data_IF_712560262537
#
_entry.id   IF_712560262537
#
_cell.length_a   1.000
_cell.length_b   1.000
_cell.length_c   1.000
_cell.angle_alpha   90.00
_cell.angle_beta   90.00
_cell.angle_gamma   90.00
#
_symmetry.space_group_name_H-M   'P 1'
#
loop_
_entity.id
_entity.type
_entity.pdbx_description
1 polymer ?
#
# COMPACT_ATOMS: atom_id res chain seq x y z
N UNK A 1 -20.59 8.66 -16.30
CA UNK A 1 -19.94 7.92 -15.85
C UNK A 1 -18.45 7.80 -16.52
N UNK A 2 -18.25 8.46 -17.57
CA UNK A 2 -17.19 8.35 -18.21
C UNK A 2 -16.48 9.40 -17.49
N UNK A 3 -16.63 10.63 -16.51
CA UNK A 3 -15.81 11.59 -15.95
C UNK A 3 -15.57 10.90 -14.67
N UNK A 4 -16.33 9.60 -13.94
CA UNK A 4 -16.09 8.72 -12.86
C UNK A 4 -14.95 7.52 -13.56
N UNK A 5 -14.66 7.47 -14.69
CA UNK A 5 -13.69 6.65 -14.95
C UNK A 5 -12.19 7.13 -14.95
N UNK A 6 -12.67 8.36 -15.53
CA UNK A 6 -11.11 9.76 -15.95
C UNK A 6 -11.05 9.99 -14.19
N UNK A 7 -11.47 9.81 -13.35
CA UNK A 7 -10.99 10.68 -12.18
C UNK A 7 -10.52 9.34 -11.23
N UNK A 8 -11.10 8.36 -11.32
CA UNK A 8 -10.68 6.73 -10.91
C UNK A 8 -9.71 6.56 -11.24
N UNK A 9 -8.75 6.39 -12.94
CA UNK A 9 -7.86 6.62 -12.81
C UNK A 9 -6.62 7.63 -12.74
N UNK A 10 -7.11 8.47 -13.05
CA UNK A 10 -6.16 10.15 -12.34
C UNK A 10 -5.98 9.27 -10.76
N UNK A 11 -6.49 8.69 -9.47
CA UNK A 11 -6.75 8.83 -8.50
C UNK A 11 -5.57 7.49 -8.30
N UNK A 12 -5.78 6.51 -9.33
CA UNK A 12 -5.04 5.55 -8.70
C UNK A 12 -3.57 5.77 -9.43
N UNK A 13 -3.22 6.60 -10.45
CA UNK A 13 -2.35 7.00 -11.13
C UNK A 13 -1.15 7.98 -10.35
N UNK A 14 -1.69 8.36 -9.15
CA UNK A 14 -1.59 9.19 -7.83
C UNK A 14 -0.74 8.48 -7.03
N UNK A 15 -1.97 7.29 -7.10
CA UNK A 15 -1.79 6.74 -6.05
C UNK A 15 -0.27 5.59 -5.87
N UNK A 16 -0.25 5.38 -7.09
CA UNK A 16 1.04 4.57 -7.44
C UNK A 16 1.90 5.42 -7.58
N UNK A 17 1.85 6.68 -7.71
CA UNK A 17 2.96 7.71 -7.71
C UNK A 17 3.64 7.55 -6.52
N UNK A 18 2.55 8.02 -5.18
CA UNK A 18 3.01 8.13 -3.59
C UNK A 18 3.65 6.60 -3.53
N UNK A 19 3.21 5.64 -3.84
CA UNK A 19 3.64 4.22 -3.51
C UNK A 19 4.89 4.18 -3.71
N UNK A 20 5.37 4.30 -4.85
CA UNK A 20 6.78 4.31 -5.45
C UNK A 20 7.82 5.22 -4.82
N UNK A 21 7.30 6.42 -4.64
CA UNK A 21 7.82 7.68 -3.86
C UNK A 21 8.23 7.14 -2.48
N UNK A 22 7.30 6.73 -2.06
CA UNK A 22 7.75 6.23 -0.12
C UNK A 22 8.07 5.37 -0.12
N UNK A 23 7.44 3.94 -0.96
CA UNK A 23 8.96 2.52 -1.47
C UNK A 23 10.38 3.37 -1.52
N UNK A 24 11.00 4.52 -2.48
CA UNK A 24 12.02 5.17 -2.40
C UNK A 24 12.76 5.74 -1.43
N UNK A 25 12.15 5.63 -0.29
CA UNK A 25 12.13 6.71 0.72
C UNK A 25 11.98 8.81 0.56
N UNK A 26 11.30 8.85 -0.50
CA UNK A 26 10.91 10.56 -0.64
C UNK A 26 9.71 10.51 0.24
N UNK A 27 9.21 9.73 0.74
CA UNK A 27 7.60 9.64 1.79
C UNK A 27 8.07 10.52 3.32
N UNK A 28 7.09 11.28 3.21
CA UNK A 28 7.03 12.89 4.33
C UNK A 28 7.34 12.35 5.83
N UNK A 29 6.34 11.37 6.35
CA UNK A 29 5.68 10.86 7.87
C UNK A 29 7.10 10.46 8.41
N UNK A 30 8.49 9.83 7.40
CA UNK A 30 9.57 9.53 8.54
C UNK A 30 10.11 10.85 8.69
N UNK A 31 10.48 11.18 7.43
CA UNK A 31 11.16 12.50 7.74
C UNK A 31 11.11 13.62 8.77
N UNK A 32 9.48 13.83 9.04
CA UNK A 32 8.56 14.38 10.01
C UNK A 32 8.94 13.81 11.37
N UNK A 33 9.12 12.64 11.22
CA UNK A 33 9.25 11.96 13.04
C UNK A 33 10.51 11.79 13.06
N UNK A 34 11.68 12.28 11.87
CA UNK A 34 12.86 12.75 12.40
C UNK A 34 13.38 13.64 13.01
N UNK A 35 12.35 14.81 12.04
CA UNK A 35 12.58 16.49 12.72
C UNK A 35 11.91 16.43 14.16
N UNK A 36 11.07 15.69 14.49
CA UNK A 36 10.50 15.98 15.70
C UNK A 36 11.19 14.84 17.19
N UNK A 37 12.03 13.72 16.74
CA UNK A 37 13.07 12.94 17.64
C UNK A 37 14.10 13.96 17.90
N UNK A 38 14.43 14.97 16.68
CA UNK A 38 15.39 15.79 16.96
C UNK A 38 15.36 16.97 17.80
N UNK A 39 13.91 17.51 17.54
CA UNK A 39 13.24 18.98 18.28
C UNK A 39 13.29 18.19 19.61
N UNK A 40 13.31 17.24 20.09
CA UNK A 40 13.02 16.67 21.95
C UNK A 40 14.50 16.26 22.07
N UNK A 41 15.08 16.24 21.89
CA UNK A 41 16.77 16.15 22.05
C UNK A 41 17.47 17.04 22.11
N UNK A 42 17.07 18.26 21.28
CA UNK A 42 17.36 19.37 21.14
C UNK A 42 16.88 20.49 22.27
N UNK A 43 15.52 19.77 22.82
CA UNK A 43 14.86 20.38 23.67
C UNK A 43 14.22 22.02 22.80
N UNK A 44 13.71 21.96 21.60
CA UNK A 44 13.51 22.88 20.80
C UNK A 44 12.18 22.49 20.55
N UNK A 45 10.95 23.52 20.75
CA UNK A 45 9.68 23.85 20.29
C UNK A 45 9.10 24.04 19.36
N UNK A 46 9.02 23.42 18.11
CA UNK A 46 8.49 23.48 16.75
C UNK A 46 6.79 24.11 16.50
N UNK A 47 6.83 25.02 16.26
CA UNK A 47 4.48 25.16 15.99
C UNK A 47 4.85 24.71 15.18
N UNK A 48 5.35 24.37 13.77
CA UNK A 48 4.84 23.24 12.48
C UNK A 48 4.99 21.38 13.28
N UNK A 49 5.86 21.04 13.99
CA UNK A 49 5.79 20.10 14.15
C UNK A 49 4.30 19.84 15.02
N UNK A 50 3.99 20.68 16.04
CA UNK A 50 2.99 20.79 16.91
C UNK A 50 1.89 20.58 15.67
N UNK A 51 1.50 21.06 14.81
CA UNK A 51 0.74 21.49 14.25
C UNK A 51 0.51 20.16 12.99
N UNK A 52 1.16 19.80 12.67
CA UNK A 52 1.46 18.51 11.95
C UNK A 52 1.16 17.49 12.41
N UNK A 53 1.88 17.08 13.90
CA UNK A 53 1.31 16.05 13.95
C UNK A 53 0.21 16.00 15.42
N UNK A 54 -0.82 17.12 15.04
CA UNK A 54 -1.88 17.08 16.03
C UNK A 54 -2.94 16.18 15.07
N UNK A 55 -2.82 15.71 13.49
CA UNK A 55 -3.49 15.32 12.51
C UNK A 55 -4.05 13.84 13.35
N UNK A 56 -5.36 12.92 13.92
CA UNK A 56 -5.17 11.82 14.03
C UNK A 56 -5.43 10.76 12.42
N UNK A 57 -4.76 10.01 12.37
CA UNK A 57 -4.59 8.72 11.78
C UNK A 57 -5.77 7.96 11.55
N UNK A 58 -6.82 9.10 10.87
CA UNK A 58 -8.39 8.07 11.08
C UNK A 58 -8.11 6.24 10.28
N UNK A 59 -7.45 5.93 9.67
CA UNK A 59 -7.36 5.10 8.61
C UNK A 59 -6.13 4.46 8.62
N UNK A 60 -6.06 3.29 9.11
CA UNK A 60 -4.71 2.61 9.03
C UNK A 60 -4.90 1.27 8.36
N UNK A 61 -3.83 0.99 7.27
CA UNK A 61 -4.77 -0.26 6.06
C UNK A 61 -3.05 -0.73 5.99
N UNK A 62 -2.59 -1.82 5.55
CA UNK A 62 -1.51 -3.27 4.60
C UNK A 62 -2.30 -3.63 4.12
N UNK A 63 -1.31 -4.14 2.94
CA UNK A 63 -1.41 -5.13 2.19
C UNK A 63 -0.39 -6.32 1.70
N UNK A 64 -0.79 -7.25 2.51
CA UNK A 64 0.46 -8.68 2.19
C UNK A 64 -0.06 -9.26 0.81
N UNK A 65 1.03 -8.90 0.37
CA UNK A 65 0.79 -10.09 -1.30
C UNK A 65 1.14 -11.60 -0.49
N UNK A 66 -0.46 -11.75 -1.23
CA UNK A 66 -0.66 -13.47 -1.15
C UNK A 66 0.35 -13.83 -1.90
N UNK A 67 1.35 -14.77 -1.89
CA UNK A 67 2.29 -15.65 -2.81
C UNK A 67 1.05 -17.05 -2.67
N UNK A 68 0.10 -17.46 -3.79
CA UNK A 68 -0.14 -18.76 -4.36
C UNK A 68 0.88 -19.73 -4.80
N UNK A 69 1.31 -20.60 -3.67
CA UNK A 69 2.58 -21.62 -4.45
C UNK A 69 1.27 -22.28 -4.99
N UNK A 70 1.35 -22.00 -6.45
CA UNK A 70 -0.13 -22.52 -7.04
C UNK A 70 0.35 -24.43 -7.75
N UNK A 71 0.72 -25.67 -6.76
CA UNK A 71 0.94 -26.44 -7.26
C UNK A 71 -0.56 -26.82 -8.45
N UNK A 72 -1.71 -26.39 -8.02
CA UNK A 72 -2.74 -26.91 -8.76
C UNK A 72 -2.62 -26.05 -10.09
N UNK A 73 -2.00 -24.44 -10.43
CA UNK A 73 -2.01 -23.53 -11.59
C UNK A 73 -0.74 -24.45 -12.49
N UNK A 74 -0.05 -24.87 -11.55
CA UNK A 74 1.21 -25.85 -12.43
C UNK A 74 0.52 -26.85 -13.00
N UNK A 75 -0.45 -27.58 -11.93
CA UNK A 75 -1.05 -29.19 -12.71
C UNK A 75 -2.31 -28.54 -13.63
N UNK A 76 -2.59 -27.46 -13.66
CA UNK A 76 -4.01 -26.92 -14.67
C UNK A 76 -3.29 -26.68 -16.48
N UNK A 77 -2.20 -25.71 -16.16
CA UNK A 77 -1.07 -25.54 -17.17
C UNK A 77 -0.76 -27.03 -18.00
N UNK A 78 -0.05 -27.80 -16.70
CA UNK A 78 0.59 -28.78 -17.51
C UNK A 78 -0.60 -29.76 -17.88
N UNK A 79 -1.88 -29.46 -17.95
CA UNK A 79 -3.18 -30.40 -18.51
C UNK A 79 -3.61 -29.78 -19.66
N UNK A 80 -3.18 -28.62 -19.85
CA UNK A 80 -3.60 -27.53 -21.09
C UNK A 80 -2.49 -26.86 -22.26
N UNK A 81 -1.38 -27.60 -22.30
CA UNK A 81 -0.12 -26.62 -23.17
C UNK A 81 -0.86 -26.17 -24.00
N UNK A 82 -1.65 -25.66 -24.94
CA UNK A 82 -1.83 -25.10 -25.08
C UNK A 82 -3.03 -23.56 -24.69
N UNK A 83 -2.84 -23.76 -23.94
CA UNK A 83 -3.32 -22.16 -23.19
C UNK A 83 -2.46 -21.31 -22.52
N UNK A 84 -1.00 -22.07 -22.36
CA UNK A 84 0.07 -21.44 -21.71
C UNK A 84 0.69 -20.62 -22.72
N UNK A 85 0.69 -21.01 -23.96
CA UNK A 85 0.63 -19.98 -24.53
C UNK A 85 0.45 -19.01 -25.31
N UNK A 86 -0.92 -19.04 -25.11
CA UNK A 86 -1.66 -17.80 -25.69
C UNK A 86 -1.99 -17.27 -24.67
N UNK A 87 -1.52 -17.17 -23.58
CA UNK A 87 -1.40 -16.23 -22.18
C UNK A 87 -0.39 -16.20 -22.11
N UNK A 88 0.78 -15.98 -22.74
CA UNK A 88 2.01 -16.03 -22.59
C UNK A 88 2.30 -15.99 -21.03
N UNK A 89 1.98 -17.18 -20.07
CA UNK A 89 2.00 -17.20 -18.92
C UNK A 89 3.80 -17.97 -18.62
N UNK A 90 4.25 -18.31 -19.86
CA UNK A 90 5.14 -19.31 -19.91
C UNK A 90 6.57 -18.45 -18.67
N UNK A 91 6.54 -17.94 -18.64
CA UNK A 91 7.30 -16.82 -18.08
C UNK A 91 7.53 -16.17 -16.24
N UNK A 92 5.77 -16.53 -15.94
CA UNK A 92 5.23 -16.10 -14.41
C UNK A 92 5.36 -17.27 -13.53
N UNK A 93 6.74 -17.54 -12.28
CA UNK A 93 6.94 -18.35 -11.78
C UNK A 93 6.41 -18.02 -10.77
N UNK A 94 5.47 -17.02 -10.86
CA UNK A 94 4.67 -16.23 -9.18
C UNK A 94 3.63 -15.55 -9.47
N UNK A 95 2.36 -16.21 -9.14
CA UNK A 95 1.46 -14.88 -9.53
C UNK A 95 1.24 -14.65 -7.99
N UNK A 96 1.96 -13.23 -8.05
CA UNK A 96 1.16 -13.19 -6.79
C UNK A 96 0.18 -12.18 -6.97
N UNK A 97 -0.88 -13.12 -5.94
CA UNK A 97 -2.47 -11.78 -6.27
C UNK A 97 -2.19 -10.36 -5.33
N UNK A 98 -2.42 -9.33 -5.97
CA UNK A 98 -2.11 -8.23 -5.66
C UNK A 98 -3.59 -7.86 -4.21
N UNK A 99 -3.69 -8.92 -3.37
CA UNK A 99 -4.56 -9.05 -2.49
C UNK A 99 -4.56 -9.56 -1.15
N UNK A 100 -4.34 -8.95 0.28
CA UNK A 100 -4.77 -9.49 1.22
C UNK A 100 -4.87 -8.37 2.48
N UNK A 101 -5.77 -7.64 2.24
CA UNK A 101 -6.04 -6.76 3.44
C UNK A 101 -6.49 -7.08 4.97
N UNK A 102 -6.30 -6.54 5.86
CA UNK A 102 -6.35 -6.12 6.99
C UNK A 102 -7.76 -5.34 7.09
N UNK A 103 -8.64 -5.88 7.79
CA UNK A 103 -9.67 -5.25 8.28
C UNK A 103 -10.26 -4.32 8.91
N UNK A 104 -11.28 -2.95 9.44
CA UNK A 104 -11.43 -1.89 9.91
C UNK A 104 -10.68 -1.85 11.65
N UNK A 105 -9.83 -1.12 11.70
CA UNK A 105 -9.24 -0.82 13.14
C UNK A 105 -10.15 0.63 13.52
N UNK A 106 -10.96 0.57 14.57
CA UNK A 106 -11.05 1.15 15.01
C UNK A 106 -12.53 0.91 15.69
N UNK A 107 -13.25 0.62 17.02
CA UNK A 107 -13.99 1.30 17.88
C UNK A 107 -13.53 2.04 19.02
N UNK A 108 -13.39 3.50 19.01
CA UNK A 108 -12.70 3.87 20.35
C UNK A 108 -14.20 4.02 21.08
N UNK A 109 -14.79 3.26 22.27
CA UNK A 109 -15.28 3.15 22.90
C UNK A 109 -14.48 3.71 24.29
N UNK A 110 -14.09 4.48 24.41
CA UNK A 110 -13.18 4.93 26.09
C UNK A 110 -14.59 5.86 26.66
N UNK A 111 -15.20 5.21 27.38
CA UNK A 111 -15.75 5.84 28.71
C UNK A 111 -16.90 6.43 28.03
N UNK A 112 -18.24 6.27 27.89
CA UNK A 112 -19.20 6.68 28.45
C UNK A 112 -20.63 5.33 29.12
#
# INVERSE_FOLDING_TARGET
REECVRLLRAACDYHQLQYRDAMSGKGIDRHLFCLYVLSKFLNLDSPFLHQVLQEPWKLSTSQTPTIYDDKRLSRFLAEKPQMAEKVGLTRLKCISSAGGGFGPVRKTDINN
#
